data_IF_878405991753
#
_entry.id   IF_878405991753
#
_cell.length_a   1.000
_cell.length_b   1.000
_cell.length_c   1.000
_cell.angle_alpha   90.00
_cell.angle_beta   90.00
_cell.angle_gamma   90.00
#
_symmetry.space_group_name_H-M   'P 1'
#
loop_
_entity.id
_entity.type
_entity.pdbx_description
1 polymer ?
#
# COMPACT_ATOMS: atom_id res chain seq x y z
N UNK A 1 62.43 8.53 1.86
CA UNK A 1 61.06 8.53 1.55
C UNK A 1 59.69 9.31 1.37
N UNK A 2 60.21 9.83 0.37
CA UNK A 2 58.89 9.17 -1.09
C UNK A 2 57.21 10.05 -0.56
N UNK A 3 56.96 11.04 -0.66
CA UNK A 3 57.15 11.45 -2.49
C UNK A 3 55.37 11.06 -3.12
N UNK A 4 55.08 11.97 -3.62
CA UNK A 4 54.06 12.24 -4.66
C UNK A 4 52.85 12.26 -3.93
N UNK A 5 51.44 13.02 -4.27
CA UNK A 5 51.10 14.41 -5.65
C UNK A 5 50.43 13.06 -7.11
N UNK A 6 49.34 13.63 -7.09
CA UNK A 6 48.40 14.02 -8.29
C UNK A 6 46.94 14.07 -8.09
N UNK A 7 46.94 15.23 -8.49
CA UNK A 7 46.44 15.99 -9.95
C UNK A 7 45.78 14.98 -10.79
N UNK A 8 44.64 14.95 -10.81
CA UNK A 8 43.86 16.19 -11.69
C UNK A 8 42.41 16.01 -11.78
N UNK A 9 41.08 17.34 -11.14
CA UNK A 9 41.35 18.44 -12.30
C UNK A 9 40.47 18.27 -13.55
N UNK A 10 38.96 18.78 -13.86
CA UNK A 10 38.11 19.36 -14.71
C UNK A 10 36.97 19.04 -14.37
N UNK A 11 35.86 19.70 -14.45
CA UNK A 11 35.17 20.58 -15.47
C UNK A 11 34.25 21.58 -14.31
N UNK A 12 35.01 23.01 -14.58
CA UNK A 12 33.98 24.27 -14.08
C UNK A 12 33.83 24.78 -15.32
N UNK A 13 32.60 24.95 -16.13
CA UNK A 13 32.07 25.36 -17.21
C UNK A 13 30.22 26.27 -16.89
N UNK A 14 30.23 27.14 -17.69
CA UNK A 14 29.92 28.48 -16.73
C UNK A 14 28.79 29.51 -17.86
N UNK A 15 27.59 29.28 -16.93
CA UNK A 15 26.57 30.52 -17.98
C UNK A 15 26.09 31.20 -17.23
N UNK A 16 26.88 32.74 -16.87
CA UNK A 16 26.43 34.02 -16.41
C UNK A 16 26.56 34.43 -17.68
N UNK A 17 25.48 35.08 -18.34
CA UNK A 17 25.56 36.33 -18.74
C UNK A 17 25.45 36.71 -20.24
N UNK A 18 24.47 36.89 -21.07
CA UNK A 18 24.54 37.77 -21.65
C UNK A 18 23.02 38.59 -21.78
N UNK A 19 23.08 39.82 -21.42
CA UNK A 19 21.67 40.55 -22.01
C UNK A 19 21.53 41.24 -23.34
N UNK A 20 20.67 41.04 -24.26
CA UNK A 20 20.44 41.89 -25.66
C UNK A 20 18.79 41.85 -25.91
N UNK A 21 18.77 42.90 -25.71
CA UNK A 21 16.82 43.71 -26.16
C UNK A 21 17.04 42.80 -27.12
N UNK A 22 15.17 41.79 -27.51
CA UNK A 22 14.44 41.97 -28.93
C UNK A 22 13.39 41.81 -28.77
N UNK A 23 12.49 42.53 -29.20
CA UNK A 23 10.71 42.61 -28.96
C UNK A 23 10.38 41.42 -30.48
N UNK A 24 10.15 40.70 -30.29
CA UNK A 24 8.35 40.43 -30.86
C UNK A 24 7.84 38.94 -30.67
N UNK A 25 6.50 38.80 -30.64
CA UNK A 25 6.15 37.43 -30.17
C UNK A 25 6.13 36.33 -30.60
N UNK A 26 6.33 35.27 -30.21
CA UNK A 26 5.54 34.04 -30.19
C UNK A 26 5.72 33.11 -29.10
N UNK A 27 4.44 32.11 -28.75
CA UNK A 27 4.02 30.73 -28.17
C UNK A 27 4.69 30.42 -27.01
N UNK A 28 4.38 30.69 -25.40
CA UNK A 28 4.89 30.06 -24.61
C UNK A 28 4.17 28.42 -25.14
N UNK A 29 5.53 27.43 -25.51
CA UNK A 29 5.47 25.84 -25.32
C UNK A 29 5.25 25.72 -24.02
N UNK A 30 3.94 25.58 -23.40
CA UNK A 30 3.85 24.70 -21.57
C UNK A 30 4.07 23.87 -22.06
N UNK A 31 5.43 22.81 -21.75
CA UNK A 31 5.87 21.34 -21.29
C UNK A 31 4.78 21.14 -19.94
N UNK A 32 3.74 20.29 -21.09
CA UNK A 32 2.88 19.24 -20.04
C UNK A 32 3.94 18.29 -19.42
N UNK A 33 4.03 18.27 -18.62
CA UNK A 33 4.24 16.68 -18.14
C UNK A 33 2.98 16.23 -18.18
N UNK A 34 3.26 14.68 -18.38
CA UNK A 34 2.41 13.70 -18.07
C UNK A 34 2.05 13.33 -17.09
N UNK A 35 0.63 13.36 -16.83
CA UNK A 35 -0.26 13.06 -15.73
C UNK A 35 -1.11 11.55 -15.99
N UNK A 36 -0.22 10.60 -15.51
CA UNK A 36 -0.39 9.12 -15.67
C UNK A 36 -1.81 9.05 -14.88
N UNK A 37 -2.83 9.54 -15.57
CA UNK A 37 -4.27 9.65 -15.46
C UNK A 37 -4.56 7.94 -16.15
N UNK A 38 -4.69 6.66 -15.35
CA UNK A 38 -5.15 5.44 -16.00
C UNK A 38 -6.51 5.72 -16.07
N UNK A 39 -7.28 5.93 -17.35
CA UNK A 39 -8.58 6.06 -18.02
C UNK A 39 -9.00 4.85 -18.15
N UNK A 40 -9.70 3.50 -17.92
CA UNK A 40 -9.92 2.35 -18.35
C UNK A 40 -11.11 2.73 -19.40
N UNK A 41 -10.59 2.90 -20.78
CA UNK A 41 -11.53 2.52 -21.87
C UNK A 41 -11.84 1.37 -22.43
N UNK A 42 -12.96 0.79 -22.27
CA UNK A 42 -13.42 -0.61 -22.38
C UNK A 42 -13.29 -0.89 -23.56
N UNK A 43 -12.98 -1.58 -24.20
CA UNK A 43 -13.13 -2.34 -25.62
C UNK A 43 -13.18 -3.28 -24.97
N UNK A 44 -14.77 -3.64 -25.93
CA UNK A 44 -15.31 -5.46 -25.85
C UNK A 44 -14.22 -6.05 -26.38
N UNK A 45 -13.29 -7.21 -25.88
CA UNK A 45 -12.72 -7.98 -26.87
C UNK A 45 -13.50 -9.33 -26.45
N UNK A 46 -14.19 -9.83 -27.70
CA UNK A 46 -15.16 -11.24 -27.53
C UNK A 46 -14.00 -12.27 -27.28
N UNK A 47 -13.65 -13.21 -26.00
CA UNK A 47 -12.43 -14.35 -26.41
C UNK A 47 -13.71 -15.46 -26.92
N UNK A 48 -13.33 -16.01 -28.00
CA UNK A 48 -13.48 -17.37 -28.89
C UNK A 48 -13.18 -18.55 -27.67
N UNK A 49 -14.01 -19.32 -27.67
CA UNK A 49 -14.24 -20.53 -26.79
C UNK A 49 -13.49 -21.23 -27.44
N UNK A 50 -12.03 -21.80 -26.15
CA UNK A 50 -11.70 -23.12 -26.46
C UNK A 50 -11.98 -24.02 -26.12
N UNK A 51 -12.35 -25.28 -26.86
CA UNK A 51 -13.18 -26.59 -26.58
C UNK A 51 -11.96 -27.49 -25.36
N UNK A 52 -12.14 -27.30 -24.23
CA UNK A 52 -12.05 -29.09 -23.76
C UNK A 52 -12.71 -29.32 -22.69
N UNK A 53 -13.83 -30.01 -23.30
CA UNK A 53 -14.58 -30.84 -22.45
C UNK A 53 -14.53 -32.02 -21.63
N UNK A 54 -14.42 -31.57 -19.76
CA UNK A 54 -14.35 -32.62 -19.41
C UNK A 54 -15.55 -32.95 -18.80
N UNK A 55 -16.03 -34.11 -18.76
CA UNK A 55 -17.90 -35.04 -18.54
C UNK A 55 -17.48 -34.75 -17.41
N UNK A 56 -18.67 -34.03 -16.68
CA UNK A 56 -19.22 -33.14 -15.67
C UNK A 56 -20.85 -33.82 -15.41
N UNK A 57 -21.33 -34.21 -14.62
CA UNK A 57 -22.37 -34.08 -14.28
C UNK A 57 -23.67 -32.86 -14.52
N UNK A 58 -24.78 -32.86 -14.94
CA UNK A 58 -25.68 -31.80 -15.05
C UNK A 58 -26.18 -31.63 -13.84
N UNK A 59 -25.11 -30.65 -12.70
CA UNK A 59 -25.76 -29.66 -11.81
C UNK A 59 -26.66 -28.51 -12.09
N UNK A 60 -27.38 -28.53 -12.76
CA UNK A 60 -28.58 -27.30 -13.27
C UNK A 60 -28.97 -26.17 -12.41
N UNK A 61 -27.46 -25.67 -11.75
CA UNK A 61 -27.78 -24.85 -10.91
C UNK A 61 -26.62 -23.74 -11.71
N UNK A 62 -27.63 -22.12 -11.85
CA UNK A 62 -26.82 -20.82 -12.27
C UNK A 62 -25.23 -21.19 -11.37
N UNK A 63 -23.90 -21.11 -12.50
CA UNK A 63 -22.95 -21.36 -12.09
C UNK A 63 -22.62 -19.60 -10.95
N UNK A 64 -22.77 -19.96 -10.14
CA UNK A 64 -22.90 -18.70 -8.84
C UNK A 64 -21.52 -17.62 -9.58
N UNK A 65 -20.42 -18.44 -9.73
CA UNK A 65 -19.59 -17.19 -10.07
C UNK A 65 -19.82 -16.35 -11.53
N UNK A 66 -20.59 -16.67 -12.40
CA UNK A 66 -20.97 -16.21 -13.81
C UNK A 66 -21.65 -14.87 -13.15
N UNK A 67 -22.78 -15.38 -11.86
CA UNK A 67 -23.46 -14.57 -11.37
C UNK A 67 -23.68 -13.17 -10.53
N UNK A 68 -22.15 -13.26 -10.10
CA UNK A 68 -21.68 -12.01 -9.57
C UNK A 68 -21.36 -10.82 -10.50
N UNK A 69 -21.98 -9.99 -9.94
CA UNK A 69 -21.88 -8.21 -10.31
C UNK A 69 -20.59 -8.36 -11.05
N UNK A 70 -20.46 -6.47 -11.56
CA UNK A 70 -19.19 -6.09 -12.35
C UNK A 70 -18.16 -5.70 -10.74
N UNK A 71 -18.68 -5.36 -9.95
CA UNK A 71 -18.33 -4.91 -8.55
C UNK A 71 -19.30 -5.25 -7.19
N UNK A 72 -18.18 -6.77 -7.11
CA UNK A 72 -18.64 -7.54 -5.73
C UNK A 72 -17.89 -7.56 -4.75
N UNK A 73 -18.22 -7.73 -3.08
CA UNK A 73 -17.30 -7.37 -2.12
C UNK A 73 -17.76 -8.96 -1.21
N UNK A 74 -16.14 -9.71 -0.50
CA UNK A 74 -16.21 -10.64 0.23
C UNK A 74 -16.20 -9.95 1.54
N UNK A 75 -17.08 -9.98 2.69
CA UNK A 75 -16.92 -9.29 3.51
C UNK A 75 -17.31 -10.74 5.07
N UNK A 76 -16.90 -10.14 6.60
CA UNK A 76 -16.39 -11.63 7.28
C UNK A 76 -18.48 -10.82 7.96
N UNK A 77 -19.19 -11.92 8.47
CA UNK A 77 -20.03 -11.79 9.01
C UNK A 77 -20.17 -11.97 10.71
N UNK A 78 -19.30 -12.34 11.27
CA UNK A 78 -18.53 -12.90 12.54
C UNK A 78 -17.50 -12.05 13.20
N UNK A 79 -16.92 -12.70 13.83
CA UNK A 79 -15.87 -11.85 14.46
C UNK A 79 -13.98 -11.98 13.92
N UNK A 80 -14.55 -11.82 12.90
CA UNK A 80 -13.04 -12.29 12.12
C UNK A 80 -12.64 -13.97 11.74
N UNK A 81 -11.54 -13.92 10.95
CA UNK A 81 -10.75 -15.13 10.85
C UNK A 81 -11.90 -16.67 10.01
N UNK A 82 -13.06 -15.93 9.39
CA UNK A 82 -14.20 -16.86 8.65
C UNK A 82 -13.41 -17.05 7.13
N UNK A 83 -12.14 -16.82 6.75
CA UNK A 83 -11.44 -17.63 5.63
C UNK A 83 -11.87 -16.82 4.36
N UNK A 84 -12.22 -15.46 4.19
CA UNK A 84 -12.37 -14.24 3.46
C UNK A 84 -11.21 -14.62 2.38
N UNK A 85 -9.67 -14.50 2.77
CA UNK A 85 -8.40 -14.28 2.03
C UNK A 85 -9.10 -16.16 1.10
N UNK A 86 -9.20 -16.59 1.42
CA UNK A 86 -9.35 -18.05 0.77
C UNK A 86 -10.49 -17.93 -0.39
N UNK A 87 -11.27 -17.45 -0.23
CA UNK A 87 -13.01 -16.93 -0.88
C UNK A 87 -12.68 -15.86 -2.16
N UNK A 88 -11.36 -14.96 -1.33
CA UNK A 88 -11.05 -14.08 -2.46
C UNK A 88 -10.08 -14.72 -3.31
N UNK A 89 -9.13 -15.11 -3.18
CA UNK A 89 -8.36 -15.62 -4.03
C UNK A 89 -9.06 -16.76 -4.86
N UNK A 90 -10.08 -17.70 -4.49
CA UNK A 90 -10.59 -18.17 -5.87
C UNK A 90 -11.22 -17.56 -6.72
N UNK A 91 -11.81 -16.45 -5.98
CA UNK A 91 -13.12 -15.31 -6.90
C UNK A 91 -12.29 -14.36 -8.14
N UNK A 92 -10.91 -14.00 -7.26
CA UNK A 92 -10.02 -13.11 -8.08
C UNK A 92 -9.74 -13.84 -9.69
N UNK A 93 -9.69 -14.91 -10.00
CA UNK A 93 -9.40 -15.39 -10.95
C UNK A 93 -10.31 -15.40 -12.11
N UNK A 94 -11.76 -14.13 -11.58
CA UNK A 94 -12.96 -13.42 -12.80
C UNK A 94 -13.07 -12.25 -12.50
N UNK A 95 -12.08 -11.66 -11.60
CA UNK A 95 -11.99 -9.79 -11.60
C UNK A 95 -10.67 -9.64 -11.62
N UNK A 96 -10.71 -8.66 -12.87
CA UNK A 96 -9.45 -7.98 -12.80
C UNK A 96 -8.78 -6.79 -11.96
N UNK A 97 -9.68 -6.23 -11.37
CA UNK A 97 -9.16 -5.78 -9.54
C UNK A 97 -9.37 -6.47 -8.35
N UNK A 98 -8.49 -6.81 -7.57
CA UNK A 98 -8.79 -6.84 -5.91
C UNK A 98 -8.32 -5.63 -5.43
N UNK A 99 -9.21 -5.50 -4.54
CA UNK A 99 -9.26 -4.17 -3.73
C UNK A 99 -9.17 -4.34 -1.80
N UNK A 100 -8.44 -3.82 -1.46
CA UNK A 100 -8.30 -3.98 0.32
C UNK A 100 -8.75 -2.30 0.53
N UNK A 101 -10.01 -2.49 0.81
CA UNK A 101 -10.65 -0.73 1.52
C UNK A 101 -10.76 -0.13 3.00
N UNK A 102 -10.67 -1.27 3.87
CA UNK A 102 -10.09 -0.94 5.26
C UNK A 102 -9.22 -1.24 6.18
N UNK A 103 -9.11 -1.34 6.86
CA UNK A 103 -8.13 -1.75 8.26
C UNK A 103 -6.64 -1.54 7.68
N UNK A 104 -5.93 -1.84 8.41
CA UNK A 104 -4.62 -2.25 8.25
C UNK A 104 -4.11 -3.43 8.08
N UNK A 105 -2.78 -3.80 8.35
CA UNK A 105 -1.94 -5.06 9.10
C UNK A 105 -2.35 -5.93 10.06
N UNK A 106 -3.32 -5.97 10.22
CA UNK A 106 -4.41 -6.34 10.97
C UNK A 106 -5.38 -7.73 10.85
N UNK A 107 -5.48 -8.04 10.10
CA UNK A 107 -5.94 -9.23 9.08
C UNK A 107 -4.81 -10.33 9.14
N UNK A 108 -4.94 -11.22 9.21
CA UNK A 108 -4.14 -12.26 8.11
C UNK A 108 -4.90 -13.17 7.40
N UNK A 109 -4.70 -13.03 6.40
CA UNK A 109 -5.01 -14.08 5.22
C UNK A 109 -4.10 -15.00 4.71
N UNK A 110 -4.49 -16.28 5.40
CA UNK A 110 -3.47 -17.81 4.40
C UNK A 110 -3.96 -17.88 3.29
N UNK A 111 -3.55 -18.03 2.19
CA UNK A 111 -3.96 -18.42 1.00
C UNK A 111 -2.79 -19.99 0.77
N UNK A 112 -3.44 -20.76 -0.36
CA UNK A 112 -2.25 -21.69 -1.17
C UNK A 112 -2.53 -21.67 -2.44
N UNK A 113 -1.83 -21.47 -3.00
CA UNK A 113 -1.59 -21.65 -3.81
C UNK A 113 -1.24 -23.12 -4.82
N UNK A 114 -1.95 -23.54 -6.08
CA UNK A 114 -1.93 -24.84 -6.55
C UNK A 114 -1.09 -25.94 -5.96
N UNK A 115 0.22 -25.72 -5.94
CA UNK A 115 1.14 -26.74 -5.42
C UNK A 115 0.99 -26.75 -4.25
N UNK A 116 0.08 -26.59 -3.20
CA UNK A 116 0.23 -26.45 -1.77
C UNK A 116 1.22 -25.66 -1.18
N UNK A 117 1.81 -24.60 -1.28
CA UNK A 117 2.25 -23.05 -1.24
C UNK A 117 1.64 -22.50 -0.13
N UNK A 118 1.99 -22.14 1.23
CA UNK A 118 1.06 -21.53 2.03
C UNK A 118 1.67 -19.92 2.02
N UNK A 119 0.72 -18.99 1.81
CA UNK A 119 1.43 -17.47 1.89
C UNK A 119 0.28 -16.95 2.68
N UNK A 120 1.10 -16.11 3.60
CA UNK A 120 0.43 -15.26 4.32
C UNK A 120 0.15 -14.01 4.49
N UNK A 121 -0.76 -13.38 3.83
CA UNK A 121 -1.09 -12.19 3.61
C UNK A 121 -1.57 -11.31 4.54
N UNK A 122 -0.97 -9.61 4.85
CA UNK A 122 -1.76 -8.52 5.54
C UNK A 122 -2.43 -7.63 5.15
N UNK A 123 -1.60 -6.77 4.15
CA UNK A 123 -2.29 -5.87 3.61
C UNK A 123 -2.09 -5.97 1.81
N UNK A 124 -1.23 -6.78 1.63
CA UNK A 124 -1.47 -7.18 0.12
C UNK A 124 -2.76 -7.95 -0.24
N UNK A 125 -3.22 -7.89 -0.68
CA UNK A 125 -4.85 -8.26 -1.42
C UNK A 125 -5.14 -9.96 -1.82
N UNK A 126 -5.80 -10.55 -1.27
CA UNK A 126 -5.71 -12.14 -1.58
C UNK A 126 -5.68 -12.60 -3.24
N UNK A 127 -6.04 -11.38 -3.90
CA UNK A 127 -5.72 -11.74 -5.27
C UNK A 127 -4.76 -11.92 -6.02
N UNK A 128 -3.55 -11.07 -5.12
CA UNK A 128 -2.07 -10.85 -5.65
C UNK A 128 -1.13 -12.73 -6.42
N UNK A 129 -2.17 -13.61 -6.01
CA UNK A 129 -1.39 -15.19 -6.64
C UNK A 129 -2.53 -14.91 -7.91
N UNK A 130 -2.92 -14.16 -8.59
CA UNK A 130 -3.35 -14.48 -10.04
C UNK A 130 -2.83 -13.11 -10.82
N UNK A 131 -1.86 -13.68 -11.60
CA UNK A 131 -0.85 -12.83 -11.90
C UNK A 131 -1.74 -11.86 -13.01
N UNK A 132 -2.65 -11.86 -13.79
CA UNK A 132 -3.75 -11.06 -14.38
C UNK A 132 -4.31 -10.38 -13.79
N UNK A 133 -4.47 -10.40 -12.11
CA UNK A 133 -5.37 -9.42 -11.32
C UNK A 133 -4.37 -8.22 -11.10
N UNK A 134 -5.03 -7.04 -11.13
CA UNK A 134 -3.92 -6.18 -10.18
C UNK A 134 -4.93 -5.78 -8.66
N UNK A 135 -4.14 -5.41 -7.60
CA UNK A 135 -4.22 -5.19 -6.41
C UNK A 135 -4.42 -3.56 -6.04
N UNK A 136 -5.20 -3.50 -5.45
CA UNK A 136 -5.01 -2.29 -4.66
C UNK A 136 -5.46 -1.60 -3.61
N UNK A 137 -4.70 -1.10 -2.78
CA UNK A 137 -4.53 -0.93 -1.46
C UNK A 137 -5.29 0.48 -1.69
N UNK A 138 -6.41 0.79 -1.24
CA UNK A 138 -7.56 1.92 -1.23
C UNK A 138 -7.12 3.00 -0.27
N UNK A 139 -8.00 4.15 0.00
CA UNK A 139 -7.67 4.92 0.82
C UNK A 139 -8.45 5.04 2.14
N UNK A 140 -9.57 4.01 2.53
CA UNK A 140 -9.35 3.52 4.09
C UNK A 140 -8.48 3.08 4.44
N UNK A 141 -7.48 2.08 4.22
CA UNK A 141 -6.53 1.65 4.93
C UNK A 141 -5.50 2.50 5.25
N UNK A 142 -4.81 1.68 6.35
CA UNK A 142 -3.64 2.48 7.11
C UNK A 142 -2.65 1.22 7.02
N UNK A 143 -1.28 2.06 6.28
CA UNK A 143 -0.40 1.23 5.68
C UNK A 143 0.83 1.55 6.40
N UNK A 144 1.25 0.46 6.94
CA UNK A 144 2.35 0.57 7.40
C UNK A 144 3.60 -0.22 6.90
N UNK A 145 5.15 1.02 6.23
CA UNK A 145 5.38 0.86 4.89
C UNK A 145 6.18 -0.52 4.99
N UNK A 146 6.95 -0.80 6.59
CA UNK A 146 7.77 -1.44 6.32
C UNK A 146 7.41 -3.12 6.49
N UNK A 147 6.02 -2.85 7.10
CA UNK A 147 5.45 -4.74 6.79
C UNK A 147 5.06 -4.57 5.51
N UNK A 148 4.29 -3.90 4.93
CA UNK A 148 4.29 -3.20 3.53
C UNK A 148 5.51 -4.47 2.64
N UNK A 149 6.85 -3.98 3.00
CA UNK A 149 7.98 -3.66 1.93
C UNK A 149 8.16 -5.46 2.44
N UNK A 150 7.98 -5.89 3.38
CA UNK A 150 8.51 -7.21 4.20
C UNK A 150 7.25 -8.35 3.71
N UNK A 151 6.57 -7.73 3.48
CA UNK A 151 5.06 -8.26 2.97
C UNK A 151 5.75 -9.15 1.09
N UNK A 152 6.05 -7.96 0.26
CA UNK A 152 6.40 -7.75 -0.66
C UNK A 152 8.07 -8.54 -1.26
N UNK A 153 8.54 -8.47 -0.20
CA UNK A 153 9.84 -9.06 -0.12
C UNK A 153 9.46 -10.63 -0.03
N UNK A 154 8.50 -11.32 0.94
CA UNK A 154 8.36 -12.68 0.99
C UNK A 154 7.75 -13.27 -0.21
N UNK A 155 6.77 -11.97 -0.86
CA UNK A 155 6.06 -12.67 -1.80
C UNK A 155 6.98 -12.84 -2.77
N UNK A 156 7.94 -11.55 -3.93
CA UNK A 156 9.35 -12.10 -4.01
C UNK A 156 10.04 -13.01 -4.30
N UNK A 157 10.42 -13.25 -2.62
CA UNK A 157 11.22 -14.49 -2.70
C UNK A 157 10.71 -15.56 -2.80
N UNK A 158 9.31 -15.46 -2.94
CA UNK A 158 8.69 -17.21 -3.02
C UNK A 158 8.02 -17.49 -4.59
N UNK A 159 8.14 -16.29 -5.58
CA UNK A 159 7.93 -16.71 -6.77
C UNK A 159 7.22 -15.76 -7.02
N UNK A 160 5.97 -14.96 -6.21
CA UNK A 160 5.20 -14.18 -6.56
C UNK A 160 5.45 -12.83 -7.29
N UNK A 161 5.63 -12.29 -8.34
CA UNK A 161 5.98 -10.96 -8.66
C UNK A 161 4.90 -9.93 -8.50
N UNK A 162 5.14 -9.39 -8.15
CA UNK A 162 4.23 -7.77 -7.31
C UNK A 162 4.82 -6.46 -8.05
N UNK A 163 5.65 -6.30 -8.59
CA UNK A 163 6.10 -5.33 -9.75
C UNK A 163 5.01 -4.94 -10.62
N UNK A 164 4.43 -3.76 -10.55
CA UNK A 164 3.32 -3.37 -11.41
C UNK A 164 2.03 -3.65 -11.32
N UNK A 165 1.71 -4.11 -9.83
CA UNK A 165 0.58 -5.14 -9.53
C UNK A 165 0.03 -4.98 -8.29
N UNK A 166 0.52 -4.18 -7.46
CA UNK A 166 0.14 -3.20 -6.41
C UNK A 166 0.57 -1.92 -6.59
N UNK A 167 -1.10 -1.27 -6.83
CA UNK A 167 -1.18 -0.05 -6.27
C UNK A 167 -1.71 0.44 -5.12
N UNK A 168 -0.83 1.67 -4.57
CA UNK A 168 -0.90 1.96 -3.16
C UNK A 168 -1.89 3.10 -3.33
N UNK A 169 -3.44 3.80 -2.64
CA UNK A 169 -3.59 4.99 -2.84
C UNK A 169 -2.60 6.08 -2.02
N UNK A 170 -2.30 7.19 -2.74
CA UNK A 170 -1.89 8.51 -2.38
C UNK A 170 -2.69 9.23 -0.98
N UNK A 171 -3.84 8.58 -0.83
CA UNK A 171 -4.88 9.49 -0.19
C UNK A 171 -5.01 8.56 1.45
N UNK A 172 -4.24 6.95 1.34
CA UNK A 172 -4.06 6.17 2.44
C UNK A 172 -3.28 6.39 3.70
N UNK A 173 -3.38 6.56 4.87
CA UNK A 173 -2.49 7.18 6.02
C UNK A 173 -1.88 6.17 6.22
N UNK A 174 -0.77 6.78 6.88
CA UNK A 174 0.70 5.87 7.15
C UNK A 174 0.79 5.37 8.78
N UNK A 175 0.74 4.47 8.68
CA UNK A 175 1.33 3.78 10.02
C UNK A 175 2.54 3.59 10.55
N UNK A 176 2.91 4.66 11.47
CA UNK A 176 3.98 4.45 11.95
C UNK A 176 4.51 3.85 13.44
N UNK A 177 5.68 3.25 13.73
CA UNK A 177 6.29 2.34 14.40
C UNK A 177 6.07 2.94 15.91
N UNK A 178 5.26 4.39 15.88
CA UNK A 178 5.50 4.97 17.28
C UNK A 178 3.84 4.63 17.32
N UNK A 179 2.91 4.76 16.60
CA UNK A 179 1.18 4.18 16.52
C UNK A 179 1.33 2.84 17.28
N UNK A 180 2.27 2.16 17.23
CA UNK A 180 2.03 0.87 17.38
C UNK A 180 2.64 1.03 19.06
N UNK A 181 3.54 1.69 19.34
CA UNK A 181 3.83 1.90 20.74
C UNK A 181 3.13 2.38 21.24
N UNK A 182 2.12 3.68 20.48
CA UNK A 182 0.99 4.07 21.75
C UNK A 182 0.10 3.35 22.16
N UNK A 183 -0.46 2.56 20.83
CA UNK A 183 -1.35 1.03 20.89
C UNK A 183 -1.08 0.23 21.94
N UNK A 184 0.21 -0.45 22.33
CA UNK A 184 0.43 -0.88 23.25
C UNK A 184 0.65 -0.52 24.74
N UNK A 185 0.68 1.04 24.80
CA UNK A 185 0.70 2.00 26.35
C UNK A 185 -1.07 2.08 26.59
N UNK A 186 -1.54 2.31 25.51
CA UNK A 186 -2.72 2.41 25.76
C UNK A 186 -3.56 1.44 26.82
N UNK A 187 -3.08 0.31 25.95
CA UNK A 187 -3.93 -0.86 26.41
C UNK A 187 -3.12 -1.72 27.79
N UNK A 188 -1.78 -1.02 28.45
CA UNK A 188 -1.05 -1.07 29.41
C UNK A 188 -1.54 -0.21 30.46
N UNK A 189 -1.97 1.28 30.03
CA UNK A 189 -3.58 1.90 30.82
C UNK A 189 -4.10 1.36 31.46
N UNK A 190 -4.95 0.43 30.57
CA UNK A 190 -6.23 -0.10 30.55
C UNK A 190 -6.61 -1.22 31.91
N UNK A 191 -5.24 -1.77 32.18
CA UNK A 191 -5.05 -2.67 33.02
C UNK A 191 -6.39 -4.07 33.00
N UNK A 192 -7.42 -4.10 33.79
CA UNK A 192 -8.66 -4.81 34.03
C UNK A 192 -9.12 -5.03 32.98
N UNK A 193 -9.38 -3.61 31.93
CA UNK A 193 -10.00 -3.63 30.65
C UNK A 193 -9.39 -3.48 29.44
N UNK A 194 -8.61 -4.70 29.23
CA UNK A 194 -8.00 -4.68 27.89
C UNK A 194 -9.01 -4.74 26.80
N UNK A 195 -9.12 -3.95 26.10
CA UNK A 195 -9.26 -4.43 24.49
C UNK A 195 -9.32 -5.54 24.05
N UNK A 196 -8.32 -6.12 24.16
CA UNK A 196 -7.49 -7.13 23.73
C UNK A 196 -6.65 -6.81 21.76
N UNK A 197 -6.29 -5.66 22.12
CA UNK A 197 -5.70 -4.70 20.31
C UNK A 197 -4.61 -5.68 19.84
N UNK A 198 -4.57 -5.45 18.51
CA UNK A 198 -3.15 -6.35 17.85
C UNK A 198 -1.49 -6.11 18.44
N UNK A 199 -1.63 -5.01 18.62
CA UNK A 199 -0.44 -3.64 18.91
C UNK A 199 -0.15 -3.17 18.19
N UNK A 200 -1.14 -3.14 17.05
CA UNK A 200 -0.21 -2.89 15.36
C UNK A 200 -0.30 -1.40 14.95
N UNK A 201 -1.04 -0.73 15.74
CA UNK A 201 -1.38 0.49 16.10
C UNK A 201 -2.09 1.35 15.29
N UNK A 202 -3.13 0.36 14.78
CA UNK A 202 -4.51 0.76 13.75
C UNK A 202 -5.29 1.57 14.28
N UNK A 203 -5.46 1.21 15.77
CA UNK A 203 -6.53 2.41 16.55
C UNK A 203 -5.57 3.85 16.30
N UNK A 204 -4.75 4.27 17.03
CA UNK A 204 -4.00 5.30 16.83
C UNK A 204 -3.75 6.09 15.77
N UNK A 205 -3.48 5.00 14.31
CA UNK A 205 -2.95 5.88 13.10
C UNK A 205 -5.10 6.23 13.13
N UNK A 206 -5.92 5.66 13.09
CA UNK A 206 -7.49 5.98 12.70
C UNK A 206 -7.54 6.71 13.36
N UNK A 207 -7.15 7.55 14.75
CA UNK A 207 -7.16 8.23 15.39
C UNK A 207 -6.84 9.68 14.92
N UNK A 208 -5.57 9.59 14.37
CA UNK A 208 -4.65 10.91 13.66
C UNK A 208 -5.68 10.91 12.73
N UNK A 209 -5.83 9.85 11.53
CA UNK A 209 -6.99 10.15 10.66
C UNK A 209 -8.42 11.25 10.78
N UNK A 210 -8.68 11.06 12.09
CA UNK A 210 -10.08 11.38 12.44
C UNK A 210 -9.79 12.71 12.75
N UNK A 211 -8.87 13.21 13.91
CA UNK A 211 -8.17 14.49 14.43
C UNK A 211 -7.22 15.07 13.15
N UNK A 212 -6.91 14.55 11.85
CA UNK A 212 -6.93 15.17 10.90
C UNK A 212 -5.34 15.97 10.96
N UNK A 213 -4.46 15.55 12.06
CA UNK A 213 -2.62 15.18 11.58
C UNK A 213 -2.52 14.39 11.14
N UNK A 214 -3.04 13.01 11.45
CA UNK A 214 -2.15 12.13 10.30
C UNK A 214 -1.76 12.45 8.78
N UNK A 215 -0.87 11.43 8.56
CA UNK A 215 0.75 11.63 7.49
C UNK A 215 -0.40 10.35 6.31
N UNK A 216 -0.30 11.33 5.17
CA UNK A 216 -0.58 10.03 4.47
C UNK A 216 0.17 9.54 3.11
N UNK A 217 0.45 8.55 2.40
CA UNK A 217 0.72 8.41 1.53
C UNK A 217 1.45 9.47 0.59
N UNK A 218 0.71 9.94 0.08
CA UNK A 218 0.75 11.27 -0.83
C UNK A 218 2.20 12.17 -0.39
N UNK A 219 1.84 12.12 0.89
CA UNK A 219 2.78 13.34 2.07
C UNK A 219 4.36 12.82 1.85
N UNK A 220 4.84 11.78 1.26
CA UNK A 220 6.12 11.01 1.10
C UNK A 220 6.40 11.57 -0.16
N UNK A 221 6.04 12.29 -0.86
CA UNK A 221 6.23 13.28 -1.97
C UNK A 221 6.58 14.74 -1.64
N UNK A 222 6.51 15.19 -0.31
CA UNK A 222 7.32 16.59 -0.09
C UNK A 222 7.70 16.22 1.23
N UNK A 223 9.14 15.71 1.03
CA UNK A 223 10.05 15.28 2.13
C UNK A 223 10.43 16.59 2.88
N UNK A 224 10.32 17.88 2.13
CA UNK A 224 10.54 18.73 2.66
C UNK A 224 9.69 19.70 4.24
N UNK A 225 8.37 18.81 3.61
CA UNK A 225 7.12 19.19 5.17
C UNK A 225 7.07 18.08 5.89
N UNK A 226 7.49 17.11 5.96
CA UNK A 226 7.13 15.41 6.25
C UNK A 226 7.77 15.95 7.41
N UNK A 227 8.88 16.19 8.17
CA UNK A 227 9.76 16.06 9.13
C UNK A 227 8.98 17.32 10.30
N UNK A 228 8.16 18.06 9.86
CA UNK A 228 7.07 19.05 10.56
C UNK A 228 6.07 18.18 10.92
N UNK A 229 5.67 17.87 9.90
CA UNK A 229 4.45 16.93 10.03
C UNK A 229 4.80 15.65 11.06
N UNK A 230 5.42 15.27 11.02
CA UNK A 230 5.77 13.71 11.88
C UNK A 230 6.09 14.68 13.16
N UNK A 231 6.80 15.94 13.79
CA UNK A 231 6.97 16.19 14.65
C UNK A 231 5.76 16.84 15.53
N UNK A 232 4.49 17.12 14.48
CA UNK A 232 3.17 17.71 15.45
C UNK A 232 2.50 16.47 15.53
N UNK A 233 2.63 15.08 15.61
CA UNK A 233 2.24 13.52 15.78
C UNK A 233 3.35 13.22 16.86
N UNK A 234 3.99 13.13 16.94
CA UNK A 234 5.11 12.56 18.12
C UNK A 234 5.28 13.53 19.40
N UNK A 235 5.00 14.62 19.19
CA UNK A 235 4.89 15.92 20.41
C UNK A 235 3.66 15.28 21.29
N UNK A 236 2.42 15.38 19.93
CA UNK A 236 1.01 14.89 20.32
C UNK A 236 1.25 13.64 21.26
N UNK A 237 1.43 12.77 20.56
CA UNK A 237 1.65 11.07 21.63
C UNK A 237 2.54 11.37 22.89
N UNK A 238 3.85 12.10 22.46
CA UNK A 238 4.88 12.20 24.20
C UNK A 238 4.09 13.08 25.13
N UNK A 239 2.93 13.98 24.63
CA UNK A 239 2.00 14.91 25.50
C UNK A 239 0.88 13.87 26.38
N UNK A 240 0.35 12.95 25.81
CA UNK A 240 -0.23 12.24 26.02
C UNK A 240 0.21 11.17 26.83
N UNK A 241 1.29 10.55 26.59
CA UNK A 241 1.76 9.21 27.55
C UNK A 241 3.22 9.68 28.08
N UNK A 242 3.29 10.14 29.35
CA UNK A 242 4.46 9.73 30.13
C UNK A 242 5.42 8.40 30.07
N UNK A 243 6.33 8.98 29.73
CA UNK A 243 7.20 7.48 29.34
C UNK A 243 7.38 7.24 28.05
N UNK A 244 6.54 7.65 27.21
CA UNK A 244 6.94 7.86 25.79
C UNK A 244 7.96 8.50 25.11
N UNK A 245 9.42 8.09 24.79
CA UNK A 245 10.48 8.75 24.45
C UNK A 245 10.49 7.67 22.99
N UNK A 246 10.62 9.13 22.24
CA UNK A 246 10.90 9.14 20.46
C UNK A 246 11.86 10.07 20.41
N UNK A 247 13.21 9.16 20.04
CA UNK A 247 13.81 10.11 18.92
C UNK A 247 14.89 9.09 18.13
N UNK A 248 16.26 9.64 17.92
CA UNK A 248 16.30 8.87 16.68
C UNK A 248 17.43 7.47 17.29
N UNK A 249 17.06 7.40 18.44
CA UNK A 249 17.86 6.17 18.84
C UNK A 249 16.91 4.53 18.43
N UNK A 250 15.34 5.17 18.98
CA UNK A 250 14.72 4.14 18.33
C UNK A 250 14.17 4.01 16.20
N UNK A 251 15.76 3.06 16.26
CA UNK A 251 15.59 2.30 14.65
C UNK A 251 15.00 1.38 14.66
N UNK A 252 14.11 1.10 13.69
CA UNK A 252 13.59 -0.89 13.56
C UNK A 252 14.63 -1.50 13.86
#
# INVERSE_FOLDING_TARGET
MNNLSAFAALDANPLSKTCYLGTHHNRFNLLQRPRNVVVCSVKPSVASPSSLSVAGSPNSGPNRIESLTQVSGVLGCQWGDEGKGKLVDILAEHFYIVAHCQGGANAGHTIYNAEGKKFALHLVPSGILNEDTLCVIGNGVVVHLLGLFKEIDGLESNGVSCKGRILVSDRAHLLFDFHQAVDGLRESELAKSFIGTTKRGIGPCYSSKVIRNGIRVGDLRHMDTLPQKLDILLSDAASRFKGFEYGPQMRA
#
